data_IF_169089027828
#
_entry.id   IF_169089027828
#
_cell.length_a   1.000
_cell.length_b   1.000
_cell.length_c   1.000
_cell.angle_alpha   90.00
_cell.angle_beta   90.00
_cell.angle_gamma   90.00
#
_symmetry.space_group_name_H-M   'P 1'
#
loop_
_entity.id
_entity.type
_entity.pdbx_description
1 polymer ?
#
# COMPACT_ATOMS: atom_id res chain seq x y z
N UNK A 1 -8.91 1.66 -14.71
CA UNK A 1 -7.77 1.09 -14.71
C UNK A 1 -6.84 1.85 -14.39
N UNK A 2 -7.15 3.05 -13.73
CA UNK A 2 -6.00 4.07 -12.60
C UNK A 2 -6.41 3.66 -11.30
N UNK A 3 -7.74 3.62 -10.86
CA UNK A 3 -8.34 3.46 -9.80
C UNK A 3 -8.22 1.68 -9.56
N UNK A 4 -8.47 1.03 -10.38
CA UNK A 4 -8.59 -0.28 -9.79
C UNK A 4 -7.05 -1.02 -9.38
N UNK A 5 -5.94 -0.32 -9.64
CA UNK A 5 -4.74 -0.26 -8.95
C UNK A 5 -4.57 0.11 -7.56
N UNK A 6 -5.55 1.33 -7.27
CA UNK A 6 -5.44 1.94 -6.14
C UNK A 6 -6.66 0.91 -4.88
N UNK A 7 -7.75 0.24 -5.95
CA UNK A 7 -8.51 -0.49 -5.20
C UNK A 7 -8.44 -1.66 -4.77
N UNK A 8 -7.49 -2.63 -5.60
CA UNK A 8 -6.34 -3.69 -5.16
C UNK A 8 -5.81 -3.40 -3.75
N UNK A 9 -4.65 -2.55 -3.99
CA UNK A 9 -3.80 -2.03 -2.83
C UNK A 9 -4.70 -2.21 -1.63
N UNK A 10 -5.79 -0.77 -1.87
CA UNK A 10 -6.60 -0.67 -0.48
C UNK A 10 -7.31 -2.06 -0.26
N UNK A 11 -7.76 -3.04 -0.91
CA UNK A 11 -8.52 -3.92 -0.57
C UNK A 11 -7.42 -5.09 0.00
N UNK A 12 -5.97 -4.99 -0.72
CA UNK A 12 -5.11 -6.67 -0.03
C UNK A 12 -4.49 -5.46 1.62
N UNK A 13 -4.77 -4.28 1.51
CA UNK A 13 -4.03 -4.10 3.35
C UNK A 13 -5.36 -4.01 3.94
N UNK A 14 -6.27 -3.86 3.88
CA UNK A 14 -7.23 -3.85 4.70
C UNK A 14 -7.82 -5.23 4.68
N UNK A 15 -7.94 -6.31 3.91
CA UNK A 15 -7.79 -7.99 4.10
C UNK A 15 -6.49 -8.15 5.12
N UNK A 16 -5.44 -7.51 5.37
CA UNK A 16 -4.19 -7.68 6.37
C UNK A 16 -4.37 -6.64 7.15
N UNK A 17 -5.30 -5.59 7.86
CA UNK A 17 -5.25 -5.22 8.40
C UNK A 17 -4.36 -5.49 9.70
N UNK A 18 -3.71 -4.48 10.09
CA UNK A 18 -3.19 -4.85 11.42
C UNK A 18 -1.32 -5.26 11.29
N UNK A 19 -1.79 -5.86 10.25
CA UNK A 19 -0.02 -6.29 9.20
C UNK A 19 0.52 -5.40 8.42
N UNK A 20 2.09 -5.44 8.84
CA UNK A 20 2.77 -4.32 8.05
C UNK A 20 3.37 -4.97 7.06
N UNK A 21 3.32 -4.62 5.73
CA UNK A 21 3.73 -5.06 4.73
C UNK A 21 4.76 -4.17 4.05
N UNK A 22 5.90 -4.89 3.40
CA UNK A 22 7.03 -3.66 2.47
C UNK A 22 5.95 -3.49 0.86
N UNK A 23 6.63 -2.64 0.59
CA UNK A 23 6.25 -1.94 -0.86
C UNK A 23 6.69 -2.65 -1.93
N UNK A 24 7.59 -3.61 -1.88
CA UNK A 24 8.05 -4.89 -2.58
C UNK A 24 6.60 -5.96 -2.29
N UNK A 25 6.50 -6.48 -0.78
CA UNK A 25 5.65 -7.00 -1.10
C UNK A 25 4.24 -7.04 -1.61
N UNK A 26 3.85 -5.79 -1.25
CA UNK A 26 2.72 -5.18 -2.02
C UNK A 26 2.68 -5.23 -3.38
N UNK A 27 3.16 -5.03 -4.26
CA UNK A 27 3.80 -5.33 -5.40
C UNK A 27 3.67 -6.74 -6.02
N UNK A 28 4.34 -7.42 -5.23
CA UNK A 28 4.69 -8.88 -5.64
C UNK A 28 3.44 -9.29 -5.61
N UNK A 29 2.17 -9.15 -4.18
CA UNK A 29 1.22 -9.75 -3.94
C UNK A 29 0.11 -9.42 -4.83
N UNK A 30 -0.16 -8.10 -5.12
CA UNK A 30 -1.51 -7.46 -6.02
C UNK A 30 -0.62 -7.57 -7.66
N UNK A 31 0.53 -8.12 -8.06
CA UNK A 31 0.91 -8.17 -9.37
C UNK A 31 0.99 -6.74 -9.87
N UNK A 32 1.27 -5.65 -9.37
CA UNK A 32 1.19 -4.62 -9.84
C UNK A 32 2.77 -3.97 -9.52
N UNK A 33 3.32 -2.87 -10.69
CA UNK A 33 4.56 -2.44 -10.48
C UNK A 33 4.87 -1.78 -9.70
N UNK A 34 6.42 -2.29 -9.04
CA UNK A 34 7.07 -1.30 -7.72
C UNK A 34 6.54 0.22 -7.90
N UNK A 35 6.72 1.00 -9.37
CA UNK A 35 6.73 2.23 -9.31
C UNK A 35 4.77 2.77 -8.92
N UNK A 36 4.43 1.80 -9.55
CA UNK A 36 2.62 2.04 -9.62
C UNK A 36 2.58 1.96 -8.07
N UNK A 37 2.45 0.73 -7.53
CA UNK A 37 2.54 0.63 -6.38
C UNK A 37 2.89 2.10 -5.15
N UNK A 38 4.33 2.66 -5.65
CA UNK A 38 4.65 3.33 -4.53
C UNK A 38 3.74 4.83 -5.29
N UNK A 39 3.55 4.99 -6.07
CA UNK A 39 2.47 5.85 -6.49
C UNK A 39 1.31 6.27 -5.45
N UNK A 40 0.61 5.07 -6.14
CA UNK A 40 -0.89 4.71 -5.66
C UNK A 40 -0.90 4.37 -4.02
N UNK A 41 -0.01 4.32 -2.91
CA UNK A 41 -0.16 3.98 -1.80
C UNK A 41 0.20 5.55 -1.35
N UNK A 42 1.15 6.11 -1.86
CA UNK A 42 0.86 7.36 -1.14
C UNK A 42 -0.39 8.33 -1.67
N UNK A 43 -0.72 8.04 -2.54
CA UNK A 43 -2.35 8.56 -2.93
C UNK A 43 -3.16 8.27 -2.48
N UNK A 44 -3.41 7.02 -1.46
CA UNK A 44 -3.81 6.30 -0.40
C UNK A 44 -3.90 6.58 0.44
N UNK A 45 -2.86 6.59 1.36
CA UNK A 45 -2.34 7.57 2.38
C UNK A 45 -2.79 9.31 2.47
N UNK A 46 -2.49 9.63 1.23
CA UNK A 46 -3.21 11.38 1.23
C UNK A 46 -5.22 10.99 1.55
N UNK A 47 -5.56 9.99 0.93
CA UNK A 47 -6.79 9.97 1.42
C UNK A 47 -7.10 9.29 2.35
N UNK A 48 -6.94 8.41 2.83
CA UNK A 48 -7.26 7.69 3.93
C UNK A 48 -6.21 7.47 4.91
N UNK A 49 -6.96 8.03 6.05
CA UNK A 49 -5.94 8.28 7.60
C UNK A 49 -5.73 7.26 8.15
N UNK A 50 -6.43 6.24 7.74
CA UNK A 50 -6.12 4.37 8.27
C UNK A 50 -4.87 4.14 7.90
N UNK A 51 -4.03 4.63 6.95
CA UNK A 51 -3.26 4.24 6.09
C UNK A 51 -1.89 4.71 6.91
N UNK A 52 -0.76 4.34 7.54
CA UNK A 52 0.40 3.93 8.15
C UNK A 52 1.14 3.79 6.76
N UNK A 53 2.24 4.51 6.71
CA UNK A 53 3.74 4.39 5.96
C UNK A 53 4.85 4.71 6.54
N UNK A 54 5.49 3.55 7.18
CA UNK A 54 6.60 4.08 7.87
C UNK A 54 7.72 3.69 6.84
N UNK A 55 8.61 4.84 6.65
CA UNK A 55 9.93 5.02 5.77
C UNK A 55 10.89 4.76 6.58
N UNK A 56 11.79 3.82 6.65
CA UNK A 56 13.36 3.06 6.78
C UNK A 56 14.51 3.47 5.48
N UNK A 57 13.94 4.54 4.52
CA UNK A 57 15.03 5.12 3.55
C UNK A 57 14.49 4.45 2.33
N UNK A 58 15.39 3.00 2.10
CA UNK A 58 15.16 2.09 0.75
C UNK A 58 14.00 0.81 0.87
N UNK A 59 13.34 0.79 2.49
CA UNK A 59 12.15 0.25 2.82
C UNK A 59 11.11 0.81 3.45
N UNK A 60 10.03 0.95 2.36
CA UNK A 60 8.30 1.21 3.39
C UNK A 60 7.85 0.02 3.41
N UNK A 61 7.84 0.75 4.64
CA UNK A 61 6.02 -0.33 5.32
C UNK A 61 4.99 0.40 5.61
N UNK A 62 3.57 -0.70 4.86
CA UNK A 62 2.83 0.26 4.69
C UNK A 62 1.67 -0.78 5.40
N UNK A 63 0.84 -0.15 6.62
CA UNK A 63 -0.58 -1.21 7.23
C UNK A 63 -1.41 0.16 7.52
N UNK A 64 -2.99 -1.04 7.88
CA UNK A 64 -3.93 -0.32 7.90
C UNK A 64 -3.98 -0.18 9.44
N UNK A 65 -3.98 0.87 10.55
CA UNK A 65 -4.18 0.86 11.45
C UNK A 65 -5.86 0.60 11.99
N UNK A 66 -6.04 -0.31 12.84
CA UNK A 66 -7.72 -0.22 13.11
C UNK A 66 -7.90 -0.23 14.36
#
# INVERSE_FOLDING_TARGET
MAEEIKDKIYKFLKENAGKRFSLKEISRQTKISYPSSLKWTRVLRAEKEDIKIDDHGHIKFLWIEE
#
